data_IF_092357729520
#
_entry.id   IF_092357729520
#
_cell.length_a   1.000
_cell.length_b   1.000
_cell.length_c   1.000
_cell.angle_alpha   90.00
_cell.angle_beta   90.00
_cell.angle_gamma   90.00
#
_symmetry.space_group_name_H-M   'P 1'
#
loop_
_entity.id
_entity.type
_entity.pdbx_description
1 polymer ?
#
# COMPACT_ATOMS: atom_id res chain seq x y z
N UNK A 1 -22.12 -15.44 18.50
CA UNK A 1 -22.75 -14.04 18.49
C UNK A 1 -22.65 -14.53 17.26
N UNK A 2 -23.19 -14.04 16.04
CA UNK A 2 -23.52 -14.96 14.75
C UNK A 2 -22.36 -14.15 14.09
N UNK A 3 -21.48 -14.33 13.56
CA UNK A 3 -20.42 -13.76 12.18
C UNK A 3 -21.40 -14.02 11.07
N UNK A 4 -22.22 -12.37 10.38
CA UNK A 4 -22.84 -12.87 9.52
C UNK A 4 -22.13 -12.63 7.95
N UNK A 5 -22.12 -13.75 7.83
CA UNK A 5 -21.20 -13.82 6.33
C UNK A 5 -22.20 -14.02 5.43
N UNK A 6 -21.90 -12.99 4.66
CA UNK A 6 -23.68 -12.97 3.72
C UNK A 6 -22.38 -12.98 2.47
N UNK A 7 -23.47 -14.11 1.96
CA UNK A 7 -22.97 -13.68 0.58
C UNK A 7 -23.26 -13.19 -0.76
N UNK A 8 -24.32 -12.28 -0.41
CA UNK A 8 -24.88 -11.33 -0.80
C UNK A 8 -25.81 -10.06 0.07
N UNK A 9 -25.38 -9.24 -0.42
CA UNK A 9 -26.20 -8.28 0.89
C UNK A 9 -26.64 -6.84 -0.08
N UNK A 10 -28.01 -6.68 -0.19
CA UNK A 10 -29.31 -5.76 -1.72
C UNK A 10 -29.33 -4.93 -0.33
N UNK A 11 -29.09 -3.95 -0.28
CA UNK A 11 -29.50 -2.59 0.64
C UNK A 11 -30.46 -1.68 -0.36
N UNK A 12 -31.33 -1.36 -0.16
CA UNK A 12 -32.28 -0.45 -0.98
C UNK A 12 -32.91 0.34 0.26
N UNK A 13 -33.04 1.55 0.17
CA UNK A 13 -32.78 2.81 0.66
C UNK A 13 -32.75 4.05 0.14
N UNK A 14 -33.66 5.23 0.24
CA UNK A 14 -33.57 6.26 0.08
C UNK A 14 -32.24 6.99 0.50
N UNK A 15 -31.66 6.73 1.35
CA UNK A 15 -29.82 6.87 2.08
C UNK A 15 -29.72 5.89 2.43
N UNK A 16 -28.02 6.01 1.71
CA UNK A 16 -26.80 5.15 1.96
C UNK A 16 -26.26 5.77 3.24
N UNK A 17 -26.33 5.56 4.36
CA UNK A 17 -26.40 6.53 5.64
C UNK A 17 -24.73 5.65 6.47
N UNK A 18 -24.11 4.66 5.44
CA UNK A 18 -22.35 4.50 6.49
C UNK A 18 -21.98 4.10 4.62
N UNK A 19 -20.64 4.07 4.91
CA UNK A 19 -19.82 2.57 3.99
C UNK A 19 -18.39 2.46 5.06
N UNK A 20 -18.23 0.84 4.97
CA UNK A 20 -17.22 0.47 6.37
C UNK A 20 -15.94 -0.32 5.10
N UNK A 21 -14.73 0.32 5.49
CA UNK A 21 -13.50 -0.21 5.16
C UNK A 21 -13.04 -1.58 6.31
N UNK A 22 -13.59 -3.08 5.82
CA UNK A 22 -13.19 -4.17 6.72
C UNK A 22 -11.53 -4.36 7.50
N UNK A 23 -10.53 -3.70 6.35
CA UNK A 23 -9.49 -3.62 7.05
C UNK A 23 -8.37 -2.53 6.16
N UNK A 24 -7.42 -1.92 7.04
CA UNK A 24 -6.78 -0.94 6.06
C UNK A 24 -5.96 -1.59 5.41
N UNK A 25 -5.60 -0.78 3.91
CA UNK A 25 -4.54 -2.06 2.78
C UNK A 25 -3.46 -1.76 3.98
N UNK A 26 -2.61 -3.53 3.78
CA UNK A 26 -1.16 -3.61 3.90
C UNK A 26 -0.27 -2.86 3.90
N UNK A 27 -0.39 -2.10 3.07
CA UNK A 27 0.59 -0.83 2.05
C UNK A 27 0.43 0.37 2.52
N UNK A 28 0.86 0.94 3.25
CA UNK A 28 1.10 2.51 3.77
C UNK A 28 2.01 3.33 2.60
N UNK A 29 1.75 3.81 1.99
CA UNK A 29 2.46 4.93 1.28
C UNK A 29 3.40 6.06 2.18
N UNK A 30 3.17 6.49 3.07
CA UNK A 30 3.91 7.21 4.20
C UNK A 30 4.84 6.34 4.77
N UNK A 31 4.65 5.19 5.30
CA UNK A 31 5.58 3.95 5.85
C UNK A 31 6.58 3.75 5.25
N UNK A 32 5.77 3.20 4.04
CA UNK A 32 6.96 2.59 2.68
C UNK A 32 7.89 3.63 2.63
N UNK A 33 7.62 4.97 2.15
CA UNK A 33 8.61 6.07 1.72
C UNK A 33 9.51 6.23 2.99
N UNK A 34 9.20 6.19 3.84
CA UNK A 34 9.59 6.27 5.23
C UNK A 34 11.00 5.02 5.50
N UNK A 35 10.53 3.75 5.20
CA UNK A 35 10.90 2.67 5.03
C UNK A 35 11.98 2.41 4.12
N UNK A 36 11.98 3.35 2.64
CA UNK A 36 12.89 3.18 1.53
C UNK A 36 14.06 4.21 1.92
N UNK A 37 13.57 5.26 2.38
CA UNK A 37 14.59 6.48 2.95
C UNK A 37 15.62 6.00 3.58
N UNK A 38 15.47 5.25 4.69
CA UNK A 38 16.37 4.42 5.60
C UNK A 38 16.93 3.31 5.15
N UNK A 39 16.79 2.44 4.53
CA UNK A 39 17.29 1.46 3.43
C UNK A 39 18.15 1.59 2.68
N UNK A 40 17.80 2.50 1.92
CA UNK A 40 18.32 3.15 0.78
C UNK A 40 18.80 4.23 0.79
N UNK A 41 19.14 5.14 1.47
CA UNK A 41 19.95 6.38 2.27
C UNK A 41 19.15 7.30 1.05
N UNK A 42 17.82 7.26 0.58
CA UNK A 42 17.06 8.65 -0.44
C UNK A 42 17.34 9.41 0.17
N UNK A 43 17.40 10.71 -0.52
CA UNK A 43 17.23 12.29 0.14
C UNK A 43 16.27 12.93 0.12
N UNK A 44 15.78 13.95 0.75
CA UNK A 44 14.25 14.33 0.56
C UNK A 44 13.94 14.98 -1.17
N UNK A 45 13.14 14.01 -1.43
CA UNK A 45 12.90 14.86 -3.08
C UNK A 45 12.69 13.51 -4.03
N UNK A 46 13.50 12.57 -3.71
CA UNK A 46 13.78 11.49 -3.93
C UNK A 46 12.44 10.39 -4.23
N UNK A 47 11.64 10.30 -3.54
CA UNK A 47 10.73 9.96 -2.94
C UNK A 47 9.34 10.92 -3.33
N UNK A 48 8.52 10.93 -4.34
CA UNK A 48 6.98 11.74 -4.08
C UNK A 48 6.19 10.66 -3.77
N UNK A 49 4.77 11.16 -2.71
CA UNK A 49 3.96 10.61 -2.03
C UNK A 49 2.45 11.16 -3.04
N UNK A 50 1.86 9.86 -3.50
CA UNK A 50 0.41 9.87 -3.66
C UNK A 50 -0.39 9.25 -3.20
N UNK A 51 -0.73 10.08 -1.93
CA UNK A 51 -1.78 9.33 -1.18
C UNK A 51 -3.23 8.96 -1.52
N UNK A 52 -3.70 9.84 -2.14
CA UNK A 52 -4.86 9.44 -2.22
C UNK A 52 -5.00 8.29 -3.32
N UNK A 53 -3.72 8.43 -4.31
CA UNK A 53 -3.83 7.40 -4.93
C UNK A 53 -3.11 5.57 -4.64
N UNK A 54 -2.60 6.10 -3.41
CA UNK A 54 -2.27 4.44 -3.01
C UNK A 54 -0.86 4.27 -3.38
N UNK A 55 0.13 5.27 -3.96
CA UNK A 55 1.22 4.90 -4.63
C UNK A 55 2.80 5.83 -4.60
N UNK A 56 4.05 5.32 -4.70
CA UNK A 56 4.83 6.17 -4.72
C UNK A 56 5.27 6.61 -5.60
N UNK A 57 6.32 7.29 -6.32
CA UNK A 57 7.22 7.52 -7.31
C UNK A 57 8.65 7.34 -7.05
N UNK A 58 10.09 6.84 -6.89
CA UNK A 58 11.22 7.38 -6.58
C UNK A 58 11.67 7.28 -7.93
N UNK A 59 12.59 8.75 -8.10
CA UNK A 59 13.14 9.13 -8.63
C UNK A 59 12.85 8.96 -10.05
N UNK A 60 11.60 9.91 -9.42
CA UNK A 60 10.28 10.06 -10.75
C UNK A 60 9.94 8.78 -11.92
N UNK A 61 10.68 7.56 -11.98
CA UNK A 61 10.46 6.16 -12.94
C UNK A 61 10.05 5.30 -12.41
N UNK A 62 10.54 5.01 -11.08
CA UNK A 62 10.04 3.85 -10.01
C UNK A 62 8.39 4.04 -9.40
N UNK A 63 7.33 3.09 -10.21
CA UNK A 63 6.32 3.20 -8.65
C UNK A 63 5.64 2.25 -8.04
N UNK A 64 5.62 2.37 -6.77
CA UNK A 64 5.04 1.49 -6.37
C UNK A 64 4.05 1.74 -5.21
N UNK A 65 3.15 0.67 -5.61
CA UNK A 65 1.57 0.97 -4.74
C UNK A 65 1.66 -0.45 -4.22
N UNK A 66 0.63 -0.60 -3.14
CA UNK A 66 -0.28 -2.11 -3.06
C UNK A 66 0.18 -3.25 -4.18
N UNK A 67 0.17 -3.34 -5.17
CA UNK A 67 0.49 -4.13 -6.14
C UNK A 67 1.90 -5.00 -6.57
N UNK A 68 2.60 -3.86 -6.15
CA UNK A 68 3.79 -4.01 -6.10
C UNK A 68 5.17 -2.95 -6.59
N UNK A 69 5.92 -3.33 -7.36
CA UNK A 69 6.95 -2.19 -7.99
C UNK A 69 6.92 -2.60 -9.48
N UNK A 70 6.47 -1.06 -10.26
CA UNK A 70 6.81 -0.80 -11.46
C UNK A 70 7.54 0.07 -11.96
N UNK A 71 8.92 -1.41 -12.46
CA UNK A 71 9.75 -0.90 -13.37
C UNK A 71 10.64 -2.13 -13.14
N UNK A 72 12.01 -1.77 -14.25
CA UNK A 72 13.02 -3.03 -14.21
C UNK A 72 13.94 -1.96 -14.02
N UNK A 73 15.52 -3.00 -13.54
CA UNK A 73 16.59 -2.64 -13.13
C UNK A 73 16.76 -2.92 -11.91
N UNK A 74 18.05 -2.56 -11.37
CA UNK A 74 18.87 -2.69 -10.36
C UNK A 74 18.17 -2.19 -8.61
N UNK A 75 17.67 -1.21 -9.08
CA UNK A 75 17.21 -0.57 -8.21
C UNK A 75 16.04 -0.88 -8.12
N UNK A 76 15.27 -1.14 -8.67
CA UNK A 76 13.55 -1.63 -8.54
C UNK A 76 13.89 -3.09 -8.54
N UNK A 77 14.36 -4.01 -8.12
CA UNK A 77 15.27 -4.98 -7.84
C UNK A 77 15.19 -4.64 -6.58
N UNK A 78 15.83 -4.28 -6.02
CA UNK A 78 15.96 -3.86 -4.31
C UNK A 78 15.03 -3.62 -3.71
N UNK A 79 14.24 -2.72 -4.19
CA UNK A 79 12.76 -2.09 -4.14
C UNK A 79 12.02 -3.21 -3.56
N UNK A 80 11.88 -4.04 -4.51
CA UNK A 80 11.05 -5.41 -4.88
C UNK A 80 11.30 -5.90 -3.62
N UNK A 81 12.67 -6.34 -3.10
CA UNK A 81 13.07 -6.97 -2.16
C UNK A 81 12.70 -6.39 -0.93
N UNK A 82 12.74 -5.38 -0.63
CA UNK A 82 12.21 -4.75 0.44
C UNK A 82 10.67 -4.24 0.74
N UNK A 83 9.94 -4.32 -0.52
CA UNK A 83 8.63 -4.57 -1.03
C UNK A 83 7.94 -6.06 -0.05
N UNK A 84 8.10 -6.89 -0.90
CA UNK A 84 8.33 -8.13 -0.25
C UNK A 84 8.61 -8.59 1.62
N UNK A 85 9.15 -8.11 2.06
CA UNK A 85 10.03 -8.37 3.38
C UNK A 85 8.60 -7.58 3.76
N UNK A 86 8.30 -6.32 3.58
CA UNK A 86 7.50 -5.06 4.33
C UNK A 86 5.46 -5.81 4.49
N UNK A 87 6.02 -6.00 3.39
CA UNK A 87 4.14 -7.13 2.95
C UNK A 87 4.53 -8.27 3.82
N UNK A 88 5.37 -9.06 3.65
CA UNK A 88 5.44 -10.09 4.76
C UNK A 88 5.29 -10.39 6.00
N UNK A 89 6.29 -8.50 6.50
CA UNK A 89 5.78 -8.63 7.97
C UNK A 89 4.94 -8.17 8.67
N UNK A 90 4.04 -7.12 7.48
CA UNK A 90 2.28 -6.70 7.74
C UNK A 90 1.63 -8.10 8.11
N UNK A 91 1.66 -8.70 6.82
CA UNK A 91 0.76 -9.96 7.04
C UNK A 91 0.66 -11.32 8.46
N UNK A 92 2.09 -10.88 8.92
CA UNK A 92 2.23 -11.57 9.72
C UNK A 92 1.76 -10.78 11.52
N UNK A 93 1.38 -9.71 11.10
CA UNK A 93 1.17 -8.91 12.21
C UNK A 93 -0.16 -8.74 12.16
N UNK A 94 -1.19 -9.17 11.38
CA UNK A 94 -2.72 -8.78 11.02
C UNK A 94 -3.15 -9.96 11.26
#
# INVERSE_FOLDING_TARGET
>A
SENNLFYKVIINGDIISEILVKSPPLFDVREFASLLEKSLNLRTGDIKLYEEAGFITILDNIKVSENGVEERGPLAQRINDIFDDYIAKKKKRS
#
